data_IF_657589333303
#
_entry.id   IF_657589333303
#
_cell.length_a   1.000
_cell.length_b   1.000
_cell.length_c   1.000
_cell.angle_alpha   90.00
_cell.angle_beta   90.00
_cell.angle_gamma   90.00
#
_symmetry.space_group_name_H-M   'P 1'
#
loop_
_entity.id
_entity.type
_entity.pdbx_description
1 polymer ?
#
# COMPACT_ATOMS: atom_id res chain seq x y z
N UNK A 1 -5.13 19.07 9.95
CA UNK A 1 -4.58 18.54 9.05
C UNK A 1 -4.24 17.62 8.44
N UNK A 2 -4.64 16.90 6.80
CA UNK A 2 -4.52 15.78 6.41
C UNK A 2 -3.19 15.81 5.85
N UNK A 3 -2.73 14.55 6.47
CA UNK A 3 -1.61 13.80 6.38
C UNK A 3 -1.09 12.62 5.63
N UNK A 4 -0.62 11.59 4.79
CA UNK A 4 -0.82 11.02 4.45
C UNK A 4 0.61 9.74 5.30
N UNK A 5 -0.03 8.83 6.36
CA UNK A 5 0.64 8.05 7.29
C UNK A 5 0.85 6.89 6.73
N UNK A 6 2.41 6.39 6.97
CA UNK A 6 3.34 5.70 7.27
C UNK A 6 3.24 4.40 7.93
N UNK A 7 2.74 3.47 8.28
CA UNK A 7 2.87 2.62 9.58
C UNK A 7 3.49 1.33 9.15
N UNK A 8 4.37 1.09 10.61
CA UNK A 8 4.60 -0.70 10.12
C UNK A 8 4.64 -0.91 11.66
N UNK A 9 4.87 -2.32 11.99
CA UNK A 9 4.20 -2.52 13.47
C UNK A 9 3.83 -1.68 14.93
N UNK A 10 2.77 -1.48 14.05
CA UNK A 10 2.16 -0.10 15.01
C UNK A 10 3.06 1.15 15.38
N UNK A 11 4.26 1.24 14.52
CA UNK A 11 4.72 2.36 14.60
C UNK A 11 4.58 3.49 13.37
N UNK A 12 4.20 4.67 13.67
CA UNK A 12 4.60 5.84 12.44
C UNK A 12 6.10 5.75 11.61
N UNK A 13 5.99 5.26 10.56
CA UNK A 13 7.77 5.86 10.37
C UNK A 13 8.10 6.49 9.10
N UNK A 14 6.80 7.24 8.64
CA UNK A 14 6.44 8.90 8.00
C UNK A 14 5.10 9.46 7.86
N UNK A 15 5.45 10.42 7.92
CA UNK A 15 4.12 11.79 7.94
C UNK A 15 4.17 12.37 6.98
N UNK A 16 3.00 12.52 5.70
CA UNK A 16 3.55 13.83 4.46
C UNK A 16 4.74 14.11 4.24
N UNK A 17 5.47 13.05 4.15
CA UNK A 17 7.08 13.57 3.73
C UNK A 17 7.51 11.79 3.12
N UNK A 18 8.67 12.16 1.68
CA UNK A 18 9.27 11.09 1.11
C UNK A 18 10.11 9.86 2.66
N UNK A 19 10.13 8.81 2.09
CA UNK A 19 11.24 8.22 3.21
C UNK A 19 11.83 6.97 2.72
N UNK A 20 13.18 6.77 3.54
CA UNK A 20 13.99 5.62 2.36
C UNK A 20 14.32 4.92 4.12
N UNK A 21 13.26 3.66 3.57
CA UNK A 21 13.49 2.26 4.46
C UNK A 21 14.96 1.21 4.15
N UNK A 22 15.65 1.36 5.43
CA UNK A 22 17.04 0.83 4.88
C UNK A 22 16.53 -1.16 5.51
N UNK A 23 16.31 -1.54 4.41
CA UNK A 23 15.71 -3.13 4.52
C UNK A 23 14.95 -3.23 4.22
N UNK A 24 14.11 -4.89 4.46
CA UNK A 24 12.65 -4.96 3.82
C UNK A 24 11.65 -4.32 5.03
N UNK A 25 10.57 -3.43 3.86
CA UNK A 25 9.59 -2.79 4.46
C UNK A 25 8.54 -3.88 4.73
N UNK A 26 7.50 -4.79 5.62
CA UNK A 26 7.24 -5.81 6.06
C UNK A 26 5.81 -5.54 6.59
N UNK A 27 5.01 -5.65 5.66
CA UNK A 27 3.35 -5.95 6.40
C UNK A 27 3.21 -4.22 6.43
N UNK A 28 3.44 -3.51 6.03
CA UNK A 28 3.06 -1.89 5.96
C UNK A 28 1.64 -1.36 5.87
N UNK A 29 1.32 -0.34 6.52
CA UNK A 29 -0.09 0.32 6.02
C UNK A 29 0.30 1.72 5.41
N UNK A 30 -0.74 2.39 4.81
CA UNK A 30 -0.47 3.72 4.19
C UNK A 30 -1.81 4.38 4.12
N UNK A 31 -1.87 4.98 4.69
CA UNK A 31 -3.55 5.90 4.45
C UNK A 31 -3.38 7.57 5.32
N UNK A 32 -4.40 8.16 4.48
CA UNK A 32 -4.38 9.56 4.43
C UNK A 32 -5.26 10.10 6.39
N UNK A 33 -4.23 10.42 7.03
CA UNK A 33 -5.15 11.00 8.32
C UNK A 33 -5.72 11.93 7.88
N UNK A 34 -7.07 12.12 8.55
CA UNK A 34 -7.49 13.50 8.68
C UNK A 34 -8.52 13.78 9.58
N UNK A 35 -8.21 12.69 10.95
CA UNK A 35 -8.53 12.64 12.14
C UNK A 35 -9.93 11.68 12.18
N UNK A 36 -10.47 11.06 11.13
CA UNK A 36 -11.48 10.39 11.15
C UNK A 36 -11.00 8.68 11.12
N UNK A 37 -9.72 8.19 10.44
CA UNK A 37 -8.77 7.25 10.23
C UNK A 37 -8.60 6.89 12.02
N UNK A 38 -8.86 5.24 12.54
CA UNK A 38 -8.26 4.74 13.35
C UNK A 38 -6.43 5.00 13.23
N UNK A 39 -6.32 4.19 14.10
CA UNK A 39 -4.74 4.27 14.35
C UNK A 39 -4.50 3.34 13.70
N UNK A 40 -4.54 2.60 12.40
CA UNK A 40 -4.61 1.45 11.40
C UNK A 40 -4.99 1.65 10.74
N UNK A 41 -5.62 3.01 10.04
CA UNK A 41 -5.70 3.52 8.90
C UNK A 41 -7.95 2.77 9.44
N UNK A 42 -8.58 2.20 9.85
CA UNK A 42 -9.58 1.54 10.22
C UNK A 42 -10.74 2.76 9.82
N UNK A 43 -11.70 2.28 9.00
CA UNK A 43 -12.66 3.44 8.96
C UNK A 43 -12.19 4.30 7.52
N UNK A 44 -10.66 4.12 6.83
CA UNK A 44 -10.02 4.89 5.65
C UNK A 44 -9.98 3.91 4.38
N UNK A 45 -9.81 4.38 3.25
CA UNK A 45 -9.18 3.53 2.30
C UNK A 45 -7.14 3.44 2.87
N UNK A 46 -7.09 2.04 2.75
CA UNK A 46 -5.52 1.50 3.18
C UNK A 46 -5.00 1.21 1.92
N UNK A 47 -3.64 1.01 1.86
CA UNK A 47 -2.72 1.10 0.77
C UNK A 47 -2.06 0.07 1.54
N UNK A 48 -1.90 -1.18 1.72
CA UNK A 48 -1.26 -2.09 2.07
C UNK A 48 0.23 -2.36 1.61
N UNK A 49 1.33 -2.91 1.98
CA UNK A 49 2.40 -3.27 1.11
C UNK A 49 3.49 -4.06 1.87
N UNK A 50 3.80 -4.64 1.57
CA UNK A 50 5.58 -5.20 1.54
C UNK A 50 6.37 -5.15 0.56
N UNK A 51 7.43 -4.45 1.14
CA UNK A 51 8.66 -3.79 0.02
C UNK A 51 10.23 -4.73 0.33
N UNK A 52 10.56 -5.75 -0.50
CA UNK A 52 11.36 -6.47 0.01
C UNK A 52 12.29 -7.21 -1.05
N UNK A 53 13.30 -7.84 -1.26
CA UNK A 53 13.90 -8.04 -2.48
C UNK A 53 13.23 -9.63 -2.47
N UNK A 54 13.23 -9.91 -3.90
CA UNK A 54 12.49 -11.17 -4.07
C UNK A 54 13.75 -12.27 -4.22
N UNK A 55 13.26 -13.45 -3.21
CA UNK A 55 14.08 -14.74 -2.94
C UNK A 55 14.37 -15.36 -3.97
N UNK A 56 15.69 -15.91 -4.54
CA UNK A 56 15.71 -16.88 -5.99
C UNK A 56 15.36 -18.02 -5.82
N UNK A 57 14.87 -18.14 -7.11
CA UNK A 57 13.98 -19.44 -7.09
C UNK A 57 12.53 -19.85 -6.06
N UNK A 58 12.19 -18.68 -5.82
CA UNK A 58 11.00 -18.80 -4.75
C UNK A 58 9.97 -17.72 -5.58
N UNK A 59 9.22 -18.11 -6.40
CA UNK A 59 8.48 -17.31 -7.34
C UNK A 59 7.57 -16.77 -6.21
N UNK A 60 6.64 -15.01 -6.51
CA UNK A 60 6.08 -14.21 -5.56
C UNK A 60 6.53 -13.62 -4.26
N UNK A 61 8.04 -14.18 -4.17
CA UNK A 61 8.72 -13.99 -2.66
C UNK A 61 8.94 -12.58 -2.40
N UNK A 62 8.83 -11.94 -3.72
CA UNK A 62 9.62 -10.25 -3.99
C UNK A 62 8.64 -9.67 -2.86
N UNK A 63 7.97 -7.91 -3.67
CA UNK A 63 7.20 -7.16 -2.82
C UNK A 63 6.31 -7.34 -3.37
N UNK A 64 4.97 -6.93 -2.48
CA UNK A 64 3.60 -6.95 -3.26
C UNK A 64 3.18 -5.79 -2.80
N UNK A 65 1.79 -4.90 -3.45
CA UNK A 65 1.38 -3.69 -2.53
C UNK A 65 -0.36 -4.19 -3.20
N UNK A 66 -0.93 -3.47 -2.27
CA UNK A 66 -2.75 -3.36 -2.82
C UNK A 66 -3.38 -2.32 -2.01
N UNK A 67 -4.82 -2.04 -2.31
CA UNK A 67 -5.80 -1.12 -1.92
C UNK A 67 -6.32 -2.22 -0.90
N UNK A 68 -7.09 -1.90 0.27
CA UNK A 68 -7.90 -2.65 0.85
C UNK A 68 -8.65 -1.99 1.26
N UNK A 69 -10.34 -2.56 1.41
CA UNK A 69 -11.33 -1.86 1.52
C UNK A 69 -12.36 -2.88 2.29
N UNK A 70 -11.41 -3.78 2.83
CA UNK A 70 -12.05 -5.05 4.03
C UNK A 70 -12.59 -4.57 4.87
N UNK A 71 -13.88 -4.88 5.22
CA UNK A 71 -14.31 -4.07 6.73
C UNK A 71 -13.20 -4.54 8.10
N UNK A 72 -12.49 -4.17 8.96
CA UNK A 72 -13.09 -2.19 9.01
C UNK A 72 -12.54 -1.24 7.88
N UNK A 73 -12.31 -1.09 6.83
CA UNK A 73 -11.81 -0.38 6.41
C UNK A 73 -12.60 -0.20 5.34
N UNK A 74 -12.49 1.21 4.34
CA UNK A 74 -14.03 1.10 3.61
C UNK A 74 -13.15 2.68 3.15
N UNK A 75 -13.78 3.24 1.81
CA UNK A 75 -13.64 4.00 1.26
C UNK A 75 -14.16 5.50 1.58
N UNK A 76 -12.55 6.33 1.76
CA UNK A 76 -12.80 7.48 2.32
C UNK A 76 -12.24 8.72 1.15
N UNK A 77 -11.13 8.30 0.51
CA UNK A 77 -10.66 9.22 -0.44
C UNK A 77 -9.94 8.41 -1.79
N UNK A 78 -9.54 8.76 -2.67
CA UNK A 78 -9.03 7.92 -3.72
C UNK A 78 -7.47 7.85 -3.42
N UNK A 79 -7.07 6.42 -3.60
CA UNK A 79 -5.96 6.02 -3.84
C UNK A 79 -5.54 5.59 -4.94
N UNK A 80 -4.32 5.85 -4.67
CA UNK A 80 -3.44 5.07 -6.12
C UNK A 80 -1.63 4.61 -5.49
N UNK A 81 -0.91 3.36 -5.99
CA UNK A 81 -0.31 3.09 -5.63
C UNK A 81 0.50 2.79 -7.09
N UNK A 82 2.04 2.89 -7.03
CA UNK A 82 2.81 2.43 -8.30
C UNK A 82 4.13 2.54 -7.83
N UNK A 83 4.99 1.35 -8.82
CA UNK A 83 6.27 0.95 -7.94
C UNK A 83 7.33 1.91 -9.00
N UNK A 84 7.98 2.84 -8.65
CA UNK A 84 8.83 3.91 -9.26
C UNK A 84 10.17 3.41 -9.87
N UNK A 85 10.39 1.76 -9.58
CA UNK A 85 12.16 1.55 -10.08
C UNK A 85 12.12 0.04 -10.13
N UNK A 86 12.91 -0.54 -10.76
CA UNK A 86 13.49 -1.95 -10.57
C UNK A 86 12.23 -2.93 -11.19
N UNK A 87 12.20 -2.91 -12.50
CA UNK A 87 11.63 -4.23 -13.07
C UNK A 87 9.81 -4.06 -13.25
N UNK A 88 9.24 -3.18 -12.19
CA UNK A 88 8.20 -3.21 -12.14
C UNK A 88 7.62 -1.79 -12.14
N UNK A 89 8.54 -1.03 -13.14
CA UNK A 89 8.22 1.24 -12.83
C UNK A 89 6.95 0.79 -13.54
N UNK A 90 6.18 1.69 -12.69
CA UNK A 90 4.62 2.55 -13.05
C UNK A 90 3.61 0.99 -12.98
N UNK A 91 3.84 0.23 -12.74
CA UNK A 91 2.60 -1.19 -11.90
C UNK A 91 2.31 -0.49 -10.86
N UNK A 92 1.19 -0.54 -10.78
CA UNK A 92 -0.01 -0.20 -9.58
C UNK A 92 -1.18 -0.31 -9.88
N UNK A 93 -2.03 0.12 -8.76
CA UNK A 93 -3.42 0.37 -8.80
C UNK A 93 -4.04 1.36 -8.40
N UNK A 94 -5.29 2.01 -8.70
CA UNK A 94 -5.98 3.33 -8.60
C UNK A 94 -7.45 3.06 -8.11
N UNK A 95 -7.98 3.38 -6.86
CA UNK A 95 -9.32 3.08 -6.68
C UNK A 95 -9.98 4.63 -6.23
N UNK A 96 -11.21 5.04 -7.09
CA UNK A 96 -11.19 6.13 -7.30
C UNK A 96 -12.93 6.14 -6.44
N UNK A 97 -13.58 5.41 -6.40
CA UNK A 97 -14.93 5.35 -5.63
C UNK A 97 -15.28 4.09 -4.86
N UNK A 98 -15.87 3.89 -3.47
CA UNK A 98 -16.17 2.54 -3.08
C UNK A 98 -16.41 1.45 -3.70
N UNK A 99 -16.45 0.99 -4.42
CA UNK A 99 -17.07 -0.44 -5.57
C UNK A 99 -15.81 -0.75 -6.47
N UNK A 100 -14.61 0.47 -6.40
CA UNK A 100 -13.38 -0.01 -7.15
C UNK A 100 -13.28 -1.42 -7.49
N UNK A 101 -13.11 -1.83 -8.35
CA UNK A 101 -12.43 -3.47 -8.79
C UNK A 101 -10.54 -3.78 -8.57
N UNK A 102 -10.06 -2.48 -8.27
CA UNK A 102 -9.02 -2.74 -7.65
C UNK A 102 -8.28 -2.76 -6.78
N UNK A 103 -9.36 -2.72 -5.50
CA UNK A 103 -9.29 -2.98 -4.34
C UNK A 103 -10.10 -4.48 -3.64
N UNK A 104 -8.86 -4.85 -2.75
CA UNK A 104 -10.00 -5.70 -1.84
C UNK A 104 -10.95 -5.33 -1.14
N UNK A 105 -11.88 -6.15 -1.78
CA UNK A 105 -13.27 -6.20 -0.55
C UNK A 105 -13.74 -7.24 -0.32
N UNK A 106 -13.08 -8.73 -0.19
CA UNK A 106 -13.15 -9.67 0.93
C UNK A 106 -11.40 -9.90 0.69
N UNK A 107 -11.13 -11.06 1.31
CA UNK A 107 -9.92 -12.11 1.18
C UNK A 107 -9.27 -12.50 0.25
N UNK A 108 -10.44 -13.18 -0.42
CA UNK A 108 -10.12 -14.17 -1.83
C UNK A 108 -9.80 -13.01 -2.96
N UNK A 109 -9.81 -11.79 -2.98
CA UNK A 109 -9.48 -10.65 -4.65
C UNK A 109 -8.48 -10.69 -4.33
N UNK A 110 -7.91 -11.88 -4.81
CA UNK A 110 -5.79 -11.75 -4.60
C UNK A 110 -5.85 -11.01 -6.00
N UNK A 111 -6.28 -10.89 -7.05
CA UNK A 111 -6.10 -10.44 -8.46
C UNK A 111 -6.15 -9.42 -8.46
N UNK A 112 -5.88 -8.25 -7.42
CA UNK A 112 -6.19 -6.87 -7.15
C UNK A 112 -4.94 -5.99 -6.74
N UNK A 113 -3.89 -7.49 -5.86
CA UNK A 113 -2.47 -7.44 -5.47
C UNK A 113 -1.71 -6.99 -6.43
N UNK A 114 -0.78 -6.21 -6.91
CA UNK A 114 0.75 -6.27 -7.57
C UNK A 114 1.61 -6.35 -6.99
N UNK A 115 2.34 -7.44 -7.54
CA UNK A 115 3.57 -8.26 -7.16
C UNK A 115 4.68 -7.60 -8.05
N UNK A 116 6.15 -7.49 -7.42
CA UNK A 116 7.30 -6.55 -7.91
C UNK A 116 8.13 -7.88 -7.43
N UNK A 117 8.62 -8.60 -8.81
CA UNK A 117 10.32 -9.04 -8.56
C UNK A 117 11.56 -8.46 -8.87
N UNK A 118 11.35 -7.07 -8.89
CA UNK A 118 12.33 -6.41 -8.82
C UNK A 118 13.16 -6.48 -7.29
N UNK A 119 14.90 -6.07 -7.29
CA UNK A 119 15.29 -5.65 -6.37
C UNK A 119 15.19 -4.29 -6.18
N UNK A 120 15.26 -3.50 -4.60
CA UNK A 120 15.37 -2.54 -4.53
C UNK A 120 14.53 -1.47 -5.06
N UNK A 121 13.25 -2.15 -4.73
CA UNK A 121 12.29 -1.38 -5.02
C UNK A 121 11.36 -0.20 -4.58
N UNK A 122 10.96 1.02 -4.88
CA UNK A 122 10.21 2.02 -4.60
C UNK A 122 9.05 1.70 -5.13
N UNK A 123 8.64 2.86 -3.99
CA UNK A 123 6.90 2.74 -3.65
C UNK A 123 6.30 3.97 -3.92
N UNK A 124 5.32 4.97 -5.05
CA UNK A 124 4.96 6.30 -4.66
C UNK A 124 3.29 5.51 -4.73
N UNK A 125 2.94 6.30 -3.22
CA UNK A 125 0.90 6.17 -2.96
C UNK A 125 0.90 7.73 -3.11
N UNK A 126 -0.44 7.86 -3.24
CA UNK A 126 -1.02 9.14 -3.80
C UNK A 126 -2.77 9.00 -2.61
N UNK A 127 -2.98 9.77 -2.30
CA UNK A 127 -4.38 10.12 -1.68
C UNK A 127 -5.21 11.41 -2.47
N UNK A 128 -6.55 11.19 -2.80
CA UNK A 128 -6.59 12.71 -2.89
C UNK A 128 -8.29 12.84 -3.26
#
# INVERSE_FOLDING_TARGET
MEQPVLKANGKTLASGKDTTINGPLIAAISFLQDGKCGANGERCTLVETTLKDPTPGQPGSGSSTDISLIPPLKFSETASFKYTNAGCKGEGKTCTKPDCKDAFHKPDDTHVQVACQGKNVGLEISFC
#
